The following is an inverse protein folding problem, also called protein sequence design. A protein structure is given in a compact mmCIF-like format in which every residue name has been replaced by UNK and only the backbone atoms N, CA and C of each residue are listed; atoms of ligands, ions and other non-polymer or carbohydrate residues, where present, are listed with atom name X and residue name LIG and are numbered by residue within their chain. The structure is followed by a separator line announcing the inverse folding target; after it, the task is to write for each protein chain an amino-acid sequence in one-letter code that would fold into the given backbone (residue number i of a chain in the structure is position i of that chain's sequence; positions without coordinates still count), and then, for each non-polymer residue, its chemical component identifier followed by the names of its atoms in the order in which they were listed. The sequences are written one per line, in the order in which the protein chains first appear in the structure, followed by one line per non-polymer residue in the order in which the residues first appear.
data_IF_251551595147
#
_entry.id   IF_251551595147
#
_cell.length_a   1.000
_cell.length_b   1.000
_cell.length_c   1.000
_cell.angle_alpha   90.00
_cell.angle_beta   90.00
_cell.angle_gamma   90.00
#
_symmetry.space_group_name_H-M   'P 1'
#
loop_
_entity.id
_entity.type
_entity.pdbx_description
1 polymer ?
#
# COMPACT_ATOMS: atom_id res chain seq x y z
N UNK A 1 -0.27 -0.54 -3.76
CA UNK A 1 0.48 0.49 -3.38
C UNK A 1 -0.65 1.30 -2.54
N UNK A 2 -0.24 2.25 -1.39
CA UNK A 2 -0.30 3.27 -0.34
C UNK A 2 0.18 4.10 -0.28
N UNK A 3 -0.37 5.07 -0.15
CA UNK A 3 0.00 6.41 -0.11
C UNK A 3 0.18 7.21 1.45
N UNK A 4 1.41 8.10 2.23
CA UNK A 4 0.59 7.69 3.90
C UNK A 4 1.84 8.76 4.12
N UNK A 5 1.63 8.97 5.22
CA UNK A 5 2.50 10.15 6.13
C UNK A 5 3.05 9.50 7.74
N UNK A 6 3.76 10.17 8.23
CA UNK A 6 4.21 9.69 9.62
C UNK A 6 3.30 10.40 10.43
N UNK A 7 2.85 11.55 9.91
CA UNK A 7 2.02 12.02 11.26
C UNK A 7 0.32 11.65 11.08
N UNK A 8 0.15 10.87 10.45
CA UNK A 8 -1.38 10.62 10.26
C UNK A 8 -1.63 9.46 10.66
N UNK A 9 -2.66 9.42 12.16
CA UNK A 9 -3.33 8.52 13.12
C UNK A 9 -3.76 7.79 12.05
N UNK A 10 -4.57 7.84 11.32
CA UNK A 10 -5.55 6.72 10.24
C UNK A 10 -3.70 5.75 9.44
N UNK A 11 -3.14 6.37 9.12
CA UNK A 11 -1.96 5.93 8.44
C UNK A 11 -0.89 4.89 9.59
N UNK A 12 -1.11 5.24 10.63
CA UNK A 12 -0.14 4.71 11.56
C UNK A 12 -1.19 4.17 12.24
N UNK A 13 -2.01 3.43 12.11
CA UNK A 13 -3.23 2.30 12.58
C UNK A 13 -2.69 1.21 11.92
N UNK A 14 -2.94 1.66 10.25
CA UNK A 14 -3.00 0.37 9.42
C UNK A 14 -1.78 -0.08 9.05
N UNK A 15 -0.95 0.73 9.69
CA UNK A 15 0.85 -0.07 8.88
C UNK A 15 0.98 -1.43 9.75
N UNK A 16 0.77 -2.03 11.06
CA UNK A 16 1.08 -3.14 11.79
C UNK A 16 0.35 -4.11 10.63
N UNK A 17 -1.02 -4.03 10.35
CA UNK A 17 -1.95 -4.95 9.21
C UNK A 17 -1.43 -4.88 8.14
N UNK A 18 -1.01 -4.09 7.35
CA UNK A 18 0.11 -3.75 6.12
C UNK A 18 1.14 -5.09 6.38
N UNK A 19 2.35 -4.48 7.49
CA UNK A 19 2.95 -5.26 7.50
C UNK A 19 2.44 -6.80 7.93
N UNK A 20 2.17 -7.29 8.51
CA UNK A 20 1.65 -8.64 8.56
C UNK A 20 0.96 -9.49 7.50
N UNK A 21 0.18 -8.77 6.62
CA UNK A 21 -0.49 -8.90 5.37
C UNK A 21 0.51 -9.31 4.27
N UNK A 22 1.97 -8.01 4.23
CA UNK A 22 2.81 -8.67 3.19
C UNK A 22 3.90 -9.73 3.97
N UNK A 23 3.96 -9.84 5.11
CA UNK A 23 4.22 -11.06 5.62
C UNK A 23 4.07 -12.40 5.21
N UNK A 24 2.46 -12.26 4.88
CA UNK A 24 1.91 -13.61 4.83
C UNK A 24 1.83 -14.08 3.25
N UNK A 25 1.58 -12.86 2.46
CA UNK A 25 1.73 -12.60 1.15
C UNK A 25 2.56 -12.32 -0.03
N UNK A 26 3.69 -12.22 0.64
CA UNK A 26 4.80 -11.82 -0.05
C UNK A 26 5.60 -12.82 -0.88
N UNK A 27 5.79 -13.70 -0.69
CA UNK A 27 6.07 -15.54 -0.96
C UNK A 27 5.16 -16.03 -2.25
N UNK A 28 3.29 -15.14 -1.76
CA UNK A 28 2.63 -15.49 -3.04
C UNK A 28 2.93 -14.70 -4.43
N UNK A 29 3.40 -13.37 -4.34
CA UNK A 29 3.63 -12.92 -5.50
C UNK A 29 2.94 -11.39 -5.06
N UNK A 30 2.51 -11.00 -3.81
CA UNK A 30 2.05 -9.46 -3.85
C UNK A 30 3.26 -8.77 -2.82
N UNK A 31 3.30 -7.56 -3.59
CA UNK A 31 4.03 -6.46 -3.41
C UNK A 31 3.26 -5.32 -2.63
N UNK A 32 3.70 -4.70 -1.40
CA UNK A 32 3.55 -3.70 -0.91
C UNK A 32 4.66 -2.44 -1.25
N UNK A 33 4.06 -1.27 -1.85
CA UNK A 33 4.50 -0.06 -2.19
C UNK A 33 4.21 0.71 -1.40
N UNK A 34 4.58 1.45 -0.46
CA UNK A 34 4.35 2.48 0.74
C UNK A 34 4.77 3.94 0.01
N UNK A 35 4.49 4.77 -0.57
CA UNK A 35 4.81 5.92 -0.79
C UNK A 35 4.37 7.10 0.17
N UNK A 36 5.52 7.78 0.38
CA UNK A 36 5.27 8.66 1.98
C UNK A 36 5.18 9.46 1.10
N UNK A 37 4.28 10.93 1.21
CA UNK A 37 4.42 12.23 1.70
C UNK A 37 5.34 13.15 2.30
N UNK A 38 6.59 13.06 1.42
CA UNK A 38 7.45 13.25 1.95
C UNK A 38 7.74 14.78 1.65
N UNK A 39 7.18 15.73 1.37
CA UNK A 39 6.79 17.24 1.16
C UNK A 39 5.89 17.69 2.46
N UNK A 40 5.53 16.82 3.05
CA UNK A 40 4.57 16.56 4.04
C UNK A 40 4.68 16.53 5.58
N UNK A 41 6.11 16.09 5.29
CA UNK A 41 6.35 15.79 6.80
C UNK A 41 7.55 16.66 7.27
N UNK A 42 7.12 16.60 8.69
CA UNK A 42 7.57 17.66 9.54
C UNK A 42 9.44 17.38 9.96
N UNK A 43 9.79 16.14 9.47
CA UNK A 43 11.28 16.34 9.26
C UNK A 43 11.45 15.32 7.99
N UNK A 44 12.46 14.82 7.16
CA UNK A 44 12.77 13.81 6.40
C UNK A 44 12.95 12.59 7.77
N UNK A 45 13.79 12.50 8.45
CA UNK A 45 14.43 11.39 9.01
C UNK A 45 13.38 11.11 9.93
N UNK A 46 12.05 11.57 10.14
CA UNK A 46 11.01 10.51 10.79
C UNK A 46 10.33 9.05 9.93
N UNK A 47 10.56 9.61 8.39
CA UNK A 47 10.18 8.23 7.73
C UNK A 47 10.99 7.16 8.10
N UNK A 48 12.54 7.17 8.03
CA UNK A 48 13.21 6.04 8.44
C UNK A 48 12.97 5.56 9.94
N UNK A 49 13.02 6.46 10.93
CA UNK A 49 12.40 6.34 12.37
C UNK A 49 11.30 5.59 12.39
N UNK A 50 10.35 5.99 11.79
CA UNK A 50 9.20 5.06 11.31
C UNK A 50 9.21 3.71 10.81
N UNK A 51 9.79 3.51 10.04
CA UNK A 51 9.92 2.50 9.25
C UNK A 51 10.98 1.35 10.30
N UNK A 52 11.88 1.73 11.40
CA UNK A 52 12.82 1.26 12.32
C UNK A 52 11.39 0.88 13.41
N UNK A 53 10.44 1.38 13.75
CA UNK A 53 9.60 1.51 15.14
C UNK A 53 8.56 0.49 14.93
N UNK A 54 8.07 0.49 13.58
CA UNK A 54 6.95 0.03 13.53
C UNK A 54 7.35 -1.34 12.60
N UNK A 55 8.86 -1.71 12.42
CA UNK A 55 9.65 -2.72 11.96
C UNK A 55 8.84 -3.54 10.25
N UNK A 56 8.50 -2.48 9.44
CA UNK A 56 7.93 -1.86 8.12
C UNK A 56 9.33 -2.89 7.20
N UNK A 57 8.90 -4.22 6.72
CA UNK A 57 9.89 -4.70 5.47
C UNK A 57 9.47 -4.29 4.03
N UNK A 58 8.32 -3.99 3.71
CA UNK A 58 7.61 -3.79 2.87
C UNK A 58 8.69 -2.50 2.07
N UNK A 59 8.67 -2.56 0.50
CA UNK A 59 9.22 -1.23 0.15
C UNK A 59 8.47 0.02 0.48
N UNK A 60 9.28 0.89 0.70
CA UNK A 60 8.74 2.38 0.49
C UNK A 60 9.35 3.32 -0.41
N UNK A 61 8.63 4.04 -0.69
CA UNK A 61 9.61 5.17 -1.31
C UNK A 61 9.10 6.62 -0.98
N UNK A 62 9.54 7.66 -1.32
CA UNK A 62 9.71 8.89 -0.63
C UNK A 62 8.81 9.92 -2.44
N UNK A 63 7.95 10.19 -2.19
CA UNK A 63 7.41 11.57 -3.10
C UNK A 63 7.82 12.44 -2.27
N UNK A 64 9.39 13.05 -2.73
CA UNK A 64 9.55 14.53 -2.30
C UNK A 64 8.89 15.44 -2.96
N UNK A 65 8.67 15.38 -4.00
CA UNK A 65 7.78 17.08 -5.11
C UNK A 65 6.44 16.50 -4.80
N UNK A 66 5.74 15.79 -4.08
CA UNK A 66 4.36 15.67 -4.55
C UNK A 66 3.65 15.06 -5.97
N UNK A 67 4.34 14.37 -6.33
CA UNK A 67 4.21 14.26 -8.03
C UNK A 67 3.42 12.53 -7.81
N UNK A 68 3.74 12.08 -7.83
CA UNK A 68 3.39 11.26 -7.39
C UNK A 68 1.80 10.59 -6.89
N UNK A 69 2.00 11.29 -5.38
CA UNK A 69 0.44 12.07 -5.18
C UNK A 69 -0.52 12.56 -5.56
N UNK A 70 0.52 13.73 -6.63
CA UNK A 70 -0.86 14.40 -7.88
C UNK A 70 -1.38 13.28 -8.77
N UNK A 71 -0.06 12.50 -9.41
CA UNK A 71 -0.55 11.45 -10.21
C UNK A 71 -1.54 10.46 -10.27
N UNK A 72 -1.41 10.27 -9.13
CA UNK A 72 -2.60 9.10 -8.41
C UNK A 72 -3.76 9.55 -8.22
N UNK A 73 -4.01 11.10 -7.93
CA UNK A 73 -5.17 11.97 -7.34
C UNK A 73 -5.71 11.54 -5.80
N UNK A 74 -4.44 11.34 -4.93
CA UNK A 74 -4.07 11.21 -3.49
C UNK A 74 -4.76 12.52 -2.96
N UNK A 75 -6.04 12.88 -3.03
CA UNK A 75 -6.37 13.81 -2.45
C UNK A 75 -6.71 13.64 -0.73
N UNK A 76 -6.66 12.39 -0.23
CA UNK A 76 -6.61 11.90 1.05
C UNK A 76 -5.43 11.04 1.67
N UNK A 77 -5.25 11.05 2.79
CA UNK A 77 -4.42 10.15 3.02
C UNK A 77 -5.31 9.09 4.56
N UNK A 78 -4.89 7.93 4.73
CA UNK A 78 -4.31 6.92 3.68
C UNK A 78 -5.20 6.89 2.45
N UNK A 79 -4.49 6.72 1.09
CA UNK A 79 -5.08 6.17 -0.18
C UNK A 79 -4.19 4.70 -0.13
N UNK A 80 -5.10 3.64 -0.37
CA UNK A 80 -4.46 2.47 -1.05
C UNK A 80 -5.11 1.72 -2.52
N UNK A 81 -4.44 2.08 -3.78
CA UNK A 81 -4.69 1.04 -4.51
C UNK A 81 -4.24 -0.32 -5.00
N UNK A 82 -5.22 -0.95 -5.49
CA UNK A 82 -4.91 -2.53 -5.69
C UNK A 82 -4.36 -2.40 -7.04
N UNK A 83 -3.21 -2.54 -7.38
CA UNK A 83 -2.60 -2.91 -8.45
C UNK A 83 -2.70 -4.20 -9.05
N UNK A 84 -3.41 -4.74 -10.25
CA UNK A 84 -2.79 -6.08 -10.76
C UNK A 84 -1.41 -6.69 -11.41
N UNK A 85 -0.93 -7.66 -11.75
CA UNK A 85 0.34 -7.65 -12.24
C UNK A 85 0.56 -7.29 -13.93
N UNK A 86 -0.50 -6.58 -14.82
CA UNK A 86 -0.47 -5.89 -15.62
C UNK A 86 -0.15 -4.52 -15.71
N UNK A 87 0.06 -4.08 -14.31
CA UNK A 87 0.20 -2.68 -13.89
C UNK A 87 -1.55 -1.77 -14.00
N UNK A 88 -2.64 -2.45 -14.14
CA UNK A 88 -4.02 -1.87 -13.74
C UNK A 88 -4.52 -1.56 -12.86
N UNK A 89 -4.90 -0.42 -12.26
CA UNK A 89 -5.12 -0.03 -11.36
C UNK A 89 -7.33 -0.54 -11.14
N UNK A 90 -7.43 -1.79 -10.19
CA UNK A 90 -8.55 -2.01 -10.20
C UNK A 90 -9.06 -1.97 -9.06
N UNK A 91 -8.72 -0.98 -7.73
CA UNK A 91 -9.69 -0.42 -7.39
C UNK A 91 -9.10 0.68 -6.40
N UNK A 92 -9.62 1.48 -6.23
CA UNK A 92 -9.31 2.72 -5.22
C UNK A 92 -9.82 2.28 -4.24
N UNK A 93 -9.11 2.73 -3.08
CA UNK A 93 -9.63 2.63 -1.08
C UNK A 93 -9.25 3.81 -0.72
N UNK A 94 -10.19 4.54 0.10
CA UNK A 94 -9.71 5.63 0.77
C UNK A 94 -9.97 4.48 2.40
N UNK A 95 -10.02 5.66 3.75
CA UNK A 95 -9.96 4.63 4.63
C UNK A 95 -11.39 4.26 4.88
N UNK A 96 -11.17 2.66 5.51
CA UNK A 96 -9.98 1.96 5.67
C UNK A 96 -9.31 1.72 4.68
N UNK A 97 -7.80 1.60 4.25
CA UNK A 97 -6.89 1.51 3.16
C UNK A 97 -6.48 0.12 3.10
N UNK A 98 -6.50 -0.68 4.10
CA UNK A 98 -6.44 -2.14 4.03
C UNK A 98 -7.44 -2.79 4.27
N UNK A 99 -7.95 -4.30 3.28
CA UNK A 99 -8.92 -4.93 3.69
C UNK A 99 -8.98 -5.94 4.82
N UNK A 100 -9.98 -5.82 5.86
CA UNK A 100 -10.27 -6.91 6.83
C UNK A 100 -9.77 -8.32 6.13
N UNK A 101 -9.12 -9.09 7.32
CA UNK A 101 -8.60 -10.42 6.46
C UNK A 101 -9.93 -11.33 5.49
N UNK A 102 -11.16 -11.13 5.47
CA UNK A 102 -12.43 -11.33 4.53
C UNK A 102 -12.03 -10.68 3.36
N UNK A 103 -12.23 -9.20 3.23
CA UNK A 103 -11.55 -8.78 1.85
C UNK A 103 -10.83 -8.36 1.30
N UNK A 104 -9.40 -8.94 2.00
CA UNK A 104 -8.01 -9.62 2.07
C UNK A 104 -8.13 -11.46 0.82
N UNK A 105 -9.00 -11.79 1.43
CA UNK A 105 -9.57 -12.96 1.05
C UNK A 105 -10.24 -12.91 -0.39
N UNK A 106 -10.85 -12.04 -0.76
CA UNK A 106 -11.63 -11.73 -1.81
C UNK A 106 -11.00 -11.28 -2.84
N UNK A 107 -9.79 -10.51 -2.42
CA UNK A 107 -9.29 -9.24 -3.60
C UNK A 107 -7.92 -10.39 -4.47
N UNK A 108 -7.68 -11.64 -3.65
CA UNK A 108 -6.58 -12.60 -3.61
C UNK A 108 -7.10 -13.19 -4.55
N UNK A 109 -8.33 -13.94 -3.87
CA UNK A 109 -9.21 -14.72 -5.08
C UNK A 109 -9.54 -14.04 -6.57
N UNK A 110 -10.14 -12.96 -6.65
CA UNK A 110 -9.85 -12.18 -7.87
C UNK A 110 -8.76 -11.91 -8.33
N UNK A 111 -7.53 -12.11 -7.63
CA UNK A 111 -5.73 -11.81 -8.42
C UNK A 111 -5.75 -13.16 -8.64
N UNK A 112 -5.93 -14.17 -7.95
CA UNK A 112 -5.67 -15.55 -9.01
C UNK A 112 -6.42 -16.28 -9.76
N UNK A 113 -7.89 -15.79 -9.84
CA UNK A 113 -9.13 -15.91 -10.57
C UNK A 113 -8.44 -15.35 -12.64
N UNK A 114 -7.99 -14.29 -12.15
CA UNK A 114 -7.44 -13.57 -13.26
C UNK A 114 -5.80 -13.54 -13.77
N UNK A 115 -5.54 -14.62 -12.92
CA UNK A 115 -4.27 -15.25 -13.28
C UNK A 115 -4.50 -16.48 -14.03
N UNK A 116 -5.38 -17.19 -13.27
CA UNK A 116 -5.69 -18.86 -13.98
C UNK A 116 -6.92 -18.67 -15.06
N UNK A 117 -6.99 -17.34 -15.40
CA UNK A 117 -7.61 -17.49 -17.14
C UNK A 117 -6.63 -17.47 -18.23
N UNK A 118 -5.00 -17.53 -17.66
CA UNK A 118 -4.12 -17.95 -18.62
C UNK A 118 -3.65 -19.30 -18.80
N UNK A 119 -3.94 -19.99 -18.33
CA UNK A 119 -3.78 -21.90 -18.49
C UNK A 119 -5.01 -22.59 -19.08
N UNK A 120 -6.31 -21.89 -20.23
CA UNK A 120 -6.75 -22.26 -21.19
C UNK A 120 -7.48 -21.85 -21.79
N UNK A 121 -6.50 -21.43 -23.09
CA UNK A 121 -6.10 -20.94 -24.02
C UNK A 121 -5.17 -21.76 -24.39
#
# INVERSE_FOLDING_TARGET
MNIWATWCPPCRAEMPDMQKFYEQYKDEGVEIVAVNLTQSERQPEHVARFIQEYGITFTVVLDEKGEVSRQYQAQAIPTSYLIDSKGIIQKRRGIPAIPSSSDSDELLDRFERNHTEKFHE
#
